data_IF_166980936094
#
_entry.id   IF_166980936094
#
_cell.length_a   1.000
_cell.length_b   1.000
_cell.length_c   1.000
_cell.angle_alpha   90.00
_cell.angle_beta   90.00
_cell.angle_gamma   90.00
#
_symmetry.space_group_name_H-M   'P 1'
#
loop_
_entity.id
_entity.type
_entity.pdbx_description
1 polymer ?
#
# COMPACT_ATOMS: atom_id res chain seq x y z
N UNK A 1 -20.71 23.87 -11.13
CA UNK A 1 -20.63 22.86 -10.10
C UNK A 1 -19.89 21.30 -10.89
N UNK A 2 -18.82 21.53 -10.41
CA UNK A 2 -18.07 20.63 -11.36
C UNK A 2 -16.96 19.81 -10.02
N UNK A 3 -17.78 18.22 -10.17
CA UNK A 3 -17.37 17.18 -10.25
C UNK A 3 -16.03 16.90 -9.82
N UNK A 4 -15.26 16.89 -8.76
CA UNK A 4 -14.28 16.70 -8.31
C UNK A 4 -14.28 14.84 -8.24
N UNK A 5 -13.17 14.96 -9.30
CA UNK A 5 -12.77 13.46 -9.62
C UNK A 5 -11.89 12.59 -8.41
N UNK A 6 -12.56 12.23 -7.36
CA UNK A 6 -11.74 11.63 -6.52
C UNK A 6 -11.65 10.33 -6.64
N UNK A 7 -11.41 9.31 -7.80
CA UNK A 7 -10.86 8.23 -8.52
C UNK A 7 -9.44 7.58 -8.24
N UNK A 8 -8.95 7.97 -6.71
CA UNK A 8 -8.14 7.56 -6.73
C UNK A 8 -8.40 6.20 -5.43
N UNK A 9 -8.74 5.04 -5.58
CA UNK A 9 -8.42 4.08 -4.16
C UNK A 9 -7.43 4.37 -3.36
N UNK A 10 -7.92 4.85 -2.48
CA UNK A 10 -7.12 4.78 -1.04
C UNK A 10 -7.62 3.33 -0.57
N UNK A 11 -6.62 2.12 -0.63
CA UNK A 11 -6.26 1.00 -0.15
C UNK A 11 -5.90 1.05 1.52
N UNK A 12 -7.11 0.64 2.03
CA UNK A 12 -6.88 0.95 3.26
C UNK A 12 -5.54 -0.29 3.83
N UNK A 13 -4.71 0.39 4.71
CA UNK A 13 -3.46 -0.27 4.95
C UNK A 13 -2.96 -0.70 6.35
N UNK A 14 -2.53 -1.85 6.66
CA UNK A 14 -1.75 -1.57 8.25
C UNK A 14 -0.58 -1.66 7.96
N UNK A 15 0.13 -0.89 8.03
CA UNK A 15 1.69 -1.15 7.53
C UNK A 15 2.51 -0.27 8.56
N UNK A 16 3.62 -0.61 9.20
CA UNK A 16 4.48 0.15 10.02
C UNK A 16 5.32 0.50 9.25
N UNK A 17 5.41 1.77 9.48
CA UNK A 17 6.14 3.09 8.83
C UNK A 17 6.97 3.69 10.04
N UNK A 18 8.40 3.74 9.61
CA UNK A 18 9.27 4.49 10.73
C UNK A 18 9.46 6.17 9.77
N UNK A 19 8.80 7.10 10.14
CA UNK A 19 9.26 8.26 9.87
C UNK A 19 10.54 9.17 10.02
N UNK A 20 11.67 9.09 9.15
CA UNK A 20 12.57 9.61 8.98
C UNK A 20 13.09 11.13 8.92
N UNK A 21 13.11 12.10 10.31
CA UNK A 21 13.26 13.26 10.22
C UNK A 21 14.46 13.98 11.07
N UNK A 22 15.36 14.68 10.27
CA UNK A 22 16.75 15.54 10.28
C UNK A 22 17.26 13.89 11.02
N UNK A 23 17.64 13.51 12.36
CA UNK A 23 18.41 12.67 12.90
C UNK A 23 18.10 12.09 13.30
N UNK A 24 16.44 11.91 13.61
CA UNK A 24 15.76 11.39 14.52
C UNK A 24 14.82 10.29 14.08
N UNK A 25 14.75 9.54 14.59
CA UNK A 25 13.57 8.48 13.63
C UNK A 25 12.94 7.79 14.73
N UNK A 26 11.36 8.19 14.23
CA UNK A 26 10.05 7.63 14.81
C UNK A 26 9.37 6.56 14.53
N UNK A 27 9.37 5.28 15.25
CA UNK A 27 8.56 4.19 15.31
C UNK A 27 7.61 3.93 15.28
N UNK A 28 6.78 4.75 15.64
CA UNK A 28 5.16 4.88 16.22
C UNK A 28 4.30 5.49 15.19
N UNK A 29 4.63 5.06 13.81
CA UNK A 29 3.42 5.41 13.02
C UNK A 29 3.45 4.02 11.94
N UNK A 30 1.49 4.43 11.34
CA UNK A 30 1.23 3.05 11.13
C UNK A 30 0.58 3.64 9.54
N UNK A 31 0.78 3.25 8.42
CA UNK A 31 0.13 3.68 7.48
C UNK A 31 -1.18 2.93 7.36
N UNK A 32 -1.74 3.94 7.26
CA UNK A 32 -3.89 3.26 6.79
C UNK A 32 -4.14 3.39 6.07
N UNK A 33 -3.86 4.64 4.79
CA UNK A 33 -4.56 5.28 3.33
C UNK A 33 -3.00 5.56 3.17
N UNK A 34 -2.99 4.46 1.98
CA UNK A 34 -2.09 4.40 0.92
C UNK A 34 -2.35 4.76 -0.03
N UNK A 35 -1.78 5.64 -1.58
CA UNK A 35 -2.14 5.63 -2.86
C UNK A 35 -0.75 5.98 -3.19
N UNK A 36 -1.03 6.27 -5.14
CA UNK A 36 0.36 6.53 -5.62
C UNK A 36 1.15 7.85 -5.42
N UNK A 37 0.42 8.72 -4.61
CA UNK A 37 0.80 10.56 -4.08
C UNK A 37 1.33 10.21 -2.88
N UNK A 38 1.28 9.22 -2.13
CA UNK A 38 0.67 9.89 -0.92
C UNK A 38 0.28 9.06 0.37
N UNK A 39 0.48 9.14 1.66
CA UNK A 39 0.08 8.23 2.80
C UNK A 39 -0.61 8.92 3.88
N UNK A 40 -1.87 8.49 5.12
CA UNK A 40 -2.09 9.01 5.89
C UNK A 40 -1.45 7.84 7.24
N UNK A 41 -0.77 8.66 7.60
CA UNK A 41 0.33 8.12 8.99
C UNK A 41 -0.51 8.30 10.15
N UNK A 42 -1.60 7.13 11.11
CA UNK A 42 -1.56 7.72 12.41
C UNK A 42 -0.27 7.22 13.34
N UNK A 43 -0.17 8.26 14.12
CA UNK A 43 1.22 8.69 14.70
C UNK A 43 0.82 8.71 16.25
N UNK A 44 1.50 8.37 17.45
CA UNK A 44 1.29 8.52 18.91
C UNK A 44 2.42 9.69 18.93
N UNK A 45 1.92 10.60 19.94
CA UNK A 45 2.34 11.44 20.13
C UNK A 45 3.63 12.19 19.42
N UNK A 46 3.33 11.91 17.61
CA UNK A 46 4.57 13.01 16.80
C UNK A 46 3.46 14.09 16.00
N UNK A 47 4.12 15.23 16.52
CA UNK A 47 3.59 16.40 15.54
C UNK A 47 4.34 17.13 14.39
N UNK A 48 4.11 16.76 13.34
CA UNK A 48 5.40 17.26 12.17
C UNK A 48 4.61 18.88 11.67
N UNK A 49 5.21 19.94 11.43
CA UNK A 49 4.12 21.23 11.12
C UNK A 49 4.20 20.40 9.58
N UNK A 50 2.93 21.27 8.33
CA UNK A 50 2.47 21.09 7.06
C UNK A 50 4.19 22.21 6.41
N UNK A 51 4.59 21.07 5.49
CA UNK A 51 5.69 21.57 4.75
C UNK A 51 7.00 21.16 5.26
N UNK A 52 7.17 19.93 6.05
CA UNK A 52 8.11 19.45 6.68
C UNK A 52 8.25 17.95 6.10
N UNK A 53 9.51 18.12 5.07
CA UNK A 53 10.47 16.99 4.48
C UNK A 53 10.46 15.70 5.71
N UNK A 54 10.21 14.70 5.18
CA UNK A 54 10.47 13.70 6.21
C UNK A 54 10.84 12.04 5.10
N UNK A 55 11.65 11.44 5.36
CA UNK A 55 11.47 10.30 4.52
C UNK A 55 10.99 9.11 5.39
N UNK A 56 10.23 8.02 4.38
CA UNK A 56 9.47 6.52 5.14
C UNK A 56 9.97 5.66 5.18
N UNK A 57 10.01 5.29 5.85
CA UNK A 57 11.33 3.62 5.80
C UNK A 57 9.89 2.66 5.90
N UNK A 58 10.15 1.93 4.99
CA UNK A 58 8.69 1.09 4.64
C UNK A 58 9.65 -1.04 4.64
N UNK A 59 9.22 -1.21 5.89
CA UNK A 59 9.84 -2.33 5.67
C UNK A 59 9.17 -3.65 5.27
N UNK A 60 9.13 -4.35 4.35
CA UNK A 60 8.37 -5.47 3.91
C UNK A 60 9.79 -6.46 3.34
N UNK A 61 8.99 -7.72 3.71
CA UNK A 61 9.87 -8.92 4.27
C UNK A 61 11.25 -9.06 3.16
N UNK A 62 11.25 -8.90 1.89
CA UNK A 62 12.75 -8.69 1.07
C UNK A 62 12.62 -7.30 0.53
N UNK A 63 12.19 -6.13 1.09
CA UNK A 63 12.45 -4.58 0.68
C UNK A 63 12.26 -3.87 1.45
N UNK A 64 13.54 -2.65 1.79
CA UNK A 64 13.46 -1.62 2.36
C UNK A 64 12.85 -0.71 1.15
N UNK A 65 12.38 -0.11 1.93
CA UNK A 65 11.72 1.19 0.74
C UNK A 65 12.03 2.41 1.31
N UNK A 66 12.45 3.51 1.04
CA UNK A 66 12.85 4.53 1.37
C UNK A 66 12.09 5.73 0.80
N UNK A 67 11.07 6.49 0.97
CA UNK A 67 10.25 7.44 0.16
C UNK A 67 10.38 8.77 1.02
N UNK A 68 10.60 9.52 -0.02
CA UNK A 68 10.74 11.42 -0.14
C UNK A 68 9.51 11.84 0.41
N UNK A 69 9.16 12.60 1.40
CA UNK A 69 7.71 12.83 1.26
C UNK A 69 7.68 14.23 1.94
N UNK A 70 6.49 15.05 1.91
CA UNK A 70 5.92 16.12 2.83
C UNK A 70 4.53 16.26 3.22
N UNK A 71 4.78 16.72 4.75
CA UNK A 71 3.65 16.59 5.48
C UNK A 71 3.21 17.48 5.07
N UNK A 72 1.61 16.96 4.66
CA UNK A 72 0.64 18.04 3.27
C UNK A 72 -0.43 18.53 4.97
N UNK A 73 -0.97 17.69 6.04
CA UNK A 73 -1.60 18.13 6.78
C UNK A 73 -1.31 17.69 7.79
N UNK A 74 -1.98 18.16 9.37
CA UNK A 74 -1.75 16.87 10.72
C UNK A 74 -3.39 17.20 11.30
N UNK A 75 -3.81 16.28 11.81
CA UNK A 75 -4.24 16.19 12.70
C UNK A 75 -4.26 15.26 14.10
N UNK A 76 -5.45 15.31 15.01
CA UNK A 76 -5.56 14.91 16.08
C UNK A 76 -4.77 13.48 16.28
N UNK A 77 -4.88 12.90 15.26
CA UNK A 77 -4.61 11.08 14.92
C UNK A 77 -3.27 10.69 14.05
N UNK A 78 -3.04 11.80 14.03
CA UNK A 78 -2.14 12.01 12.58
C UNK A 78 -1.67 12.50 11.92
N UNK A 79 -0.71 12.12 10.48
CA UNK A 79 -0.29 13.36 9.75
C UNK A 79 -0.46 12.63 8.00
N UNK A 80 -0.92 13.45 7.24
CA UNK A 80 -0.93 13.41 6.00
C UNK A 80 0.33 13.71 5.10
N UNK A 81 0.93 12.94 4.63
CA UNK A 81 1.80 12.64 3.79
C UNK A 81 2.21 12.79 2.20
N UNK A 82 2.47 13.56 1.16
CA UNK A 82 2.82 13.39 0.24
C UNK A 82 4.05 12.91 -0.50
N UNK A 83 4.14 11.92 -1.25
CA UNK A 83 5.16 11.44 -1.95
C UNK A 83 5.74 12.90 -3.03
N UNK A 84 7.21 12.22 -2.55
CA UNK A 84 8.05 13.43 -3.63
C UNK A 84 7.95 12.62 -4.96
N UNK A 85 7.99 11.71 -5.22
CA UNK A 85 7.67 11.25 -6.37
C UNK A 85 7.15 9.63 -6.28
N UNK A 86 6.52 9.28 -7.64
CA UNK A 86 5.66 8.48 -7.70
C UNK A 86 5.93 6.89 -7.87
N UNK A 87 5.51 6.21 -6.48
CA UNK A 87 5.97 5.02 -6.32
C UNK A 87 4.86 3.56 -6.06
N UNK A 88 4.52 3.64 -7.26
CA UNK A 88 3.69 2.48 -8.28
C UNK A 88 3.66 0.62 -7.42
N UNK A 89 5.47 0.50 -7.50
CA UNK A 89 5.86 -0.37 -6.93
C UNK A 89 5.39 -0.56 -5.53
N UNK A 90 4.89 0.03 -4.57
CA UNK A 90 4.72 0.10 -2.73
C UNK A 90 3.62 -0.09 -2.78
N UNK A 91 2.87 0.56 -3.72
CA UNK A 91 0.80 0.18 -3.80
C UNK A 91 0.51 -1.26 -4.53
N UNK A 92 1.67 -1.76 -5.22
CA UNK A 92 1.54 -3.12 -5.75
C UNK A 92 1.97 -3.92 -4.42
N UNK A 93 2.80 -4.05 -4.01
CA UNK A 93 3.37 -4.98 -2.48
C UNK A 93 2.81 -4.74 -1.38
N UNK A 94 2.45 -3.50 -1.39
CA UNK A 94 1.11 -3.61 -0.06
C UNK A 94 0.00 -4.37 -0.21
N UNK A 95 -0.43 -4.22 -1.56
CA UNK A 95 -1.76 -5.40 -2.28
C UNK A 95 -1.49 -6.71 -1.88
N UNK A 96 -0.10 -7.28 -2.29
CA UNK A 96 0.12 -8.54 -2.37
C UNK A 96 -0.08 -8.93 -0.82
N UNK A 97 0.67 -8.13 0.00
CA UNK A 97 0.78 -8.64 2.05
C UNK A 97 -0.45 -8.10 2.15
N UNK A 98 -1.63 -7.68 1.75
CA UNK A 98 -2.90 -7.37 2.17
C UNK A 98 -3.49 -8.72 1.66
N UNK A 99 -3.17 -9.48 0.44
CA UNK A 99 -4.34 -10.42 0.04
C UNK A 99 -3.95 -11.96 0.56
N UNK A 100 -4.69 -12.96 1.63
CA UNK A 100 -4.35 -14.07 1.83
C UNK A 100 -3.85 -14.76 0.79
N UNK A 101 -2.83 -15.89 1.22
CA UNK A 101 -2.39 -16.53 -0.17
C UNK A 101 -3.43 -17.29 -0.58
N UNK A 102 -3.65 -16.85 -1.66
CA UNK A 102 -4.88 -17.29 -2.80
C UNK A 102 -4.64 -19.04 -2.76
N UNK A 103 -5.70 -19.88 -1.98
CA UNK A 103 -4.74 -21.23 -2.54
C UNK A 103 -5.12 -21.15 -4.23
N UNK A 104 -3.59 -22.27 -4.87
CA UNK A 104 -3.76 -22.12 -6.20
C UNK A 104 -5.16 -22.48 -6.82
N UNK A 105 -5.47 -21.71 -7.94
CA UNK A 105 -6.62 -22.06 -8.59
C UNK A 105 -6.77 -23.51 -9.04
N UNK A 106 -7.18 -24.57 -8.80
CA UNK A 106 -6.81 -25.75 -9.75
C UNK A 106 -7.08 -25.18 -10.94
N UNK A 107 -6.20 -25.68 -12.07
CA UNK A 107 -6.36 -25.45 -13.44
C UNK A 107 -7.06 -26.85 -13.56
N UNK A 108 -8.44 -26.65 -13.22
CA UNK A 108 -9.11 -27.51 -13.75
C UNK A 108 -8.77 -27.97 -15.42
N UNK A 109 -7.95 -29.17 -15.19
CA UNK A 109 -7.58 -29.84 -16.61
C UNK A 109 -8.90 -29.89 -17.41
N UNK A 110 -9.18 -29.24 -18.55
CA UNK A 110 -10.34 -29.31 -19.11
C UNK A 110 -9.85 -30.92 -20.12
N UNK A 111 -10.18 -31.94 -19.19
CA UNK A 111 -9.87 -33.23 -19.33
C UNK A 111 -11.16 -33.58 -20.51
N UNK A 112 -10.81 -33.30 -22.38
CA UNK A 112 -11.76 -33.50 -23.21
C UNK A 112 -11.84 -34.97 -22.94
N UNK A 113 -12.70 -35.54 -22.59
CA UNK A 113 -13.18 -37.28 -22.72
C UNK A 113 -13.81 -37.11 -23.84
N UNK A 114 -12.75 -37.07 -25.11
CA UNK A 114 -13.34 -37.69 -26.36
C UNK A 114 -14.10 -38.76 -26.15
N UNK A 115 -15.27 -38.48 -26.46
CA UNK A 115 -16.52 -40.10 -26.38
C UNK A 115 -15.71 -41.05 -27.45
N UNK A 116 -15.83 -42.08 -26.49
CA UNK A 116 -15.40 -43.27 -27.47
C UNK A 116 -17.07 -43.98 -27.34
N UNK A 117 -17.86 -44.35 -28.04
CA UNK A 117 -19.01 -44.57 -28.42
C UNK A 117 -18.91 -44.65 -30.02
N UNK A 118 -19.08 -45.78 -30.35
CA UNK A 118 -19.65 -46.77 -31.44
C UNK A 118 -19.73 -48.21 -31.31
N UNK A 119 -20.95 -48.58 -31.15
CA UNK A 119 -21.39 -50.27 -30.82
C UNK A 119 -20.83 -51.13 -31.98
N UNK A 120 -20.61 -52.27 -31.53
CA UNK A 120 -21.05 -53.70 -31.86
C UNK A 120 -21.89 -53.66 -33.58
N UNK A 121 -21.34 -54.38 -34.74
CA UNK A 121 -22.19 -55.28 -34.98
C UNK A 121 -21.03 -56.33 -35.73
#
# INVERSE_FOLDING_TARGET
>A
MSIEHRYRTRRASDIEVQIQYRNRRFRSARGRNLSDQGMYLEVSNLTLPTGTLVVLEVRDMDRDWRIPAIVVHQDNAGIGVMFRDTHPDLLQSSAESLMPPMPPMPHTAFDAQAGSGLSAV
#
